data_IF_706605135687
#
_entry.id   IF_706605135687
#
_cell.length_a   1.000
_cell.length_b   1.000
_cell.length_c   1.000
_cell.angle_alpha   90.00
_cell.angle_beta   90.00
_cell.angle_gamma   90.00
#
_symmetry.space_group_name_H-M   'P 1'
#
loop_
_entity.id
_entity.type
_entity.pdbx_description
1 polymer ?
#
# COMPACT_ATOMS: atom_id res chain seq x y z
N UNK A 1 0.86 36.57 30.16
CA UNK A 1 1.87 35.82 29.02
C UNK A 1 2.06 34.61 28.52
N UNK A 2 2.91 33.80 29.17
CA UNK A 2 3.46 32.34 29.11
C UNK A 2 3.08 31.53 28.98
N UNK A 3 1.05 31.48 28.69
CA UNK A 3 0.13 30.72 28.58
C UNK A 3 0.11 30.48 27.53
N UNK A 4 -0.12 31.97 26.62
CA UNK A 4 -0.29 32.09 25.44
C UNK A 4 0.99 31.59 24.16
N UNK A 5 1.94 31.62 24.90
CA UNK A 5 3.18 31.55 24.29
C UNK A 5 3.54 29.27 24.40
N UNK A 6 2.83 28.76 24.96
CA UNK A 6 2.86 27.27 25.27
C UNK A 6 1.96 27.36 24.61
N UNK A 7 0.73 27.39 24.49
CA UNK A 7 -0.61 27.03 23.02
C UNK A 7 0.00 27.10 21.96
N UNK A 8 0.53 28.50 21.47
CA UNK A 8 0.98 28.60 20.52
C UNK A 8 2.32 27.56 19.85
N UNK A 9 3.12 27.07 20.88
CA UNK A 9 4.05 26.68 20.36
C UNK A 9 3.12 24.84 20.16
N UNK A 10 2.43 24.54 21.64
CA UNK A 10 1.73 23.11 21.30
C UNK A 10 1.09 23.07 19.57
N UNK A 11 0.32 23.62 19.52
CA UNK A 11 -0.82 24.01 17.89
C UNK A 11 0.41 23.83 16.79
N UNK A 12 1.62 24.00 17.17
CA UNK A 12 2.60 24.43 15.81
C UNK A 12 3.25 22.84 15.75
N UNK A 13 3.76 22.29 17.03
CA UNK A 13 4.17 21.06 17.22
C UNK A 13 3.35 19.91 16.78
N UNK A 14 1.60 20.31 16.94
CA UNK A 14 0.84 19.20 16.69
C UNK A 14 0.56 19.37 14.75
N UNK A 15 0.45 20.55 14.39
CA UNK A 15 0.61 20.50 13.19
C UNK A 15 1.75 19.82 12.19
N UNK A 16 2.79 19.80 12.75
CA UNK A 16 4.04 19.86 12.22
C UNK A 16 3.74 18.34 12.11
N UNK A 17 3.43 17.69 13.43
CA UNK A 17 3.50 16.35 13.84
C UNK A 17 2.66 15.79 12.65
N UNK A 18 1.43 16.32 12.53
CA UNK A 18 0.31 15.87 11.88
C UNK A 18 0.44 16.37 10.07
N UNK A 19 1.33 16.91 9.74
CA UNK A 19 1.89 16.93 8.66
C UNK A 19 3.17 15.70 8.18
N UNK A 20 3.92 15.69 9.18
CA UNK A 20 4.85 14.67 8.84
C UNK A 20 3.98 13.19 8.81
N UNK A 21 3.42 12.88 9.89
CA UNK A 21 2.58 11.77 9.67
C UNK A 21 1.11 11.58 8.19
N UNK A 22 0.99 12.43 7.65
CA UNK A 22 0.52 12.68 6.35
C UNK A 22 1.53 12.47 5.43
N UNK A 23 2.54 12.91 5.39
CA UNK A 23 3.43 12.28 4.22
C UNK A 23 4.18 10.94 4.47
N UNK A 24 4.07 10.40 5.47
CA UNK A 24 4.01 8.82 5.61
C UNK A 24 3.18 8.04 5.40
N UNK A 25 1.92 8.58 5.05
CA UNK A 25 0.84 8.11 5.06
C UNK A 25 0.32 7.83 3.65
N UNK A 26 1.37 8.47 2.31
CA UNK A 26 0.86 9.09 1.59
C UNK A 26 0.56 7.69 0.20
N UNK A 27 1.91 6.73 0.80
CA UNK A 27 1.62 5.36 -0.24
C UNK A 27 0.71 4.78 -0.11
N UNK A 28 0.28 4.75 1.44
CA UNK A 28 -1.15 3.73 1.94
C UNK A 28 -2.45 4.71 1.60
N UNK A 29 -2.92 5.65 1.55
CA UNK A 29 -3.87 6.63 1.31
C UNK A 29 -3.78 6.42 -0.71
N UNK A 30 -2.44 6.40 -1.21
CA UNK A 30 -2.99 6.39 -2.56
C UNK A 30 -3.58 4.88 -2.87
N UNK A 31 -2.93 3.64 -2.27
CA UNK A 31 -3.26 2.40 -2.66
C UNK A 31 -4.92 2.35 -2.26
N UNK A 32 -5.00 2.86 -1.21
CA UNK A 32 -6.69 2.62 -0.73
C UNK A 32 -7.45 3.14 -1.47
N UNK A 33 -7.05 4.59 -1.99
CA UNK A 33 -7.86 5.47 -3.44
C UNK A 33 -8.36 4.74 -4.20
N UNK A 34 -6.97 4.29 -4.85
CA UNK A 34 -6.89 3.37 -6.07
C UNK A 34 -7.78 2.21 -5.60
N UNK A 35 -7.63 1.47 -4.66
CA UNK A 35 -8.85 0.68 -4.44
C UNK A 35 -10.06 0.45 -4.26
N UNK A 36 -10.54 1.87 -4.16
CA UNK A 36 -11.97 2.27 -3.67
C UNK A 36 -12.45 2.93 -5.11
N UNK A 37 -11.79 3.67 -5.73
CA UNK A 37 -11.77 3.87 -7.03
C UNK A 37 -12.34 3.28 -8.23
N UNK A 38 -11.02 2.14 -8.05
CA UNK A 38 -11.71 0.53 -9.15
C UNK A 38 -12.55 -0.43 -8.39
N UNK A 39 -13.17 0.26 -7.23
CA UNK A 39 -14.53 -0.59 -6.89
C UNK A 39 -15.61 -0.10 -7.46
N UNK A 40 -15.27 1.11 -7.23
CA UNK A 40 -16.40 1.61 -8.04
C UNK A 40 -16.45 2.09 -9.39
N UNK A 41 -15.56 2.27 -10.09
CA UNK A 41 -15.45 2.46 -11.51
C UNK A 41 -14.21 1.65 -12.12
N UNK A 42 -14.42 0.78 -12.92
CA UNK A 42 -13.50 0.63 -13.61
C UNK A 42 -13.77 0.04 -14.58
N UNK A 43 -13.57 0.26 -15.80
CA UNK A 43 -13.87 0.34 -17.29
C UNK A 43 -12.77 -0.60 -18.09
N UNK A 44 -11.92 -1.35 -17.89
CA UNK A 44 -11.08 -2.35 -18.27
C UNK A 44 -10.82 -3.40 -18.14
N UNK A 45 -11.75 -3.85 -18.60
CA UNK A 45 -12.31 -5.50 -19.24
C UNK A 45 -10.97 -6.33 -19.83
N UNK A 46 -9.37 -5.66 -20.12
CA UNK A 46 -8.72 -6.28 -20.69
C UNK A 46 -7.84 -6.58 -19.72
N UNK A 47 -7.77 -6.12 -18.36
CA UNK A 47 -6.68 -6.16 -17.40
C UNK A 47 -7.16 -7.20 -16.12
N UNK A 48 -7.20 -7.41 -15.57
CA UNK A 48 -7.33 -7.95 -14.19
C UNK A 48 -7.19 -7.05 -13.17
N UNK A 49 -8.45 -6.34 -12.60
CA UNK A 49 -8.59 -5.60 -11.73
C UNK A 49 -7.39 -5.62 -10.29
N UNK A 50 -6.80 -6.64 -9.72
CA UNK A 50 -5.54 -7.08 -9.15
C UNK A 50 -4.29 -6.96 -10.00
N UNK A 51 -4.04 -7.35 -11.26
CA UNK A 51 -2.96 -6.85 -11.51
C UNK A 51 -2.90 -5.22 -11.99
N UNK A 52 -3.90 -4.85 -12.20
CA UNK A 52 -4.06 -2.80 -12.33
C UNK A 52 -3.47 -2.04 -10.84
N UNK A 53 -4.12 -3.32 -9.76
CA UNK A 53 -3.59 -2.16 -8.68
C UNK A 53 -2.48 -2.83 -8.26
N UNK A 54 -1.95 -3.75 -8.66
CA UNK A 54 -0.10 -3.95 -8.33
C UNK A 54 0.82 -3.17 -9.43
N UNK A 55 0.23 -2.90 -10.57
CA UNK A 55 1.31 -2.05 -11.47
C UNK A 55 0.81 -0.48 -10.97
N UNK A 56 0.16 -0.01 -10.83
CA UNK A 56 -0.27 1.28 -9.89
C UNK A 56 0.56 1.36 -8.97
N UNK A 57 0.63 0.50 -8.30
CA UNK A 57 1.41 0.48 -6.66
C UNK A 57 3.27 0.59 -7.19
N UNK A 58 3.81 -0.53 -8.35
CA UNK A 58 4.75 -0.43 -8.48
C UNK A 58 5.16 1.63 -9.18
N UNK A 59 4.23 1.69 -10.05
CA UNK A 59 4.70 3.02 -10.41
C UNK A 59 4.53 3.92 -9.44
N UNK A 60 3.55 3.79 -8.62
CA UNK A 60 3.55 5.07 -7.68
C UNK A 60 4.82 4.94 -6.59
N UNK A 61 5.48 3.77 -6.57
CA UNK A 61 6.75 3.91 -5.72
C UNK A 61 7.83 3.85 -6.54
N UNK A 62 7.79 3.84 -7.83
CA UNK A 62 8.85 4.15 -8.74
C UNK A 62 8.72 6.42 -8.55
N UNK A 63 7.12 6.43 -8.61
CA UNK A 63 7.05 8.04 -8.35
C UNK A 63 7.58 8.26 -7.14
N UNK A 64 7.44 8.12 -6.29
CA UNK A 64 8.27 8.55 -4.75
C UNK A 64 9.99 8.67 -4.99
N UNK A 65 10.38 7.35 -5.29
CA UNK A 65 11.57 7.51 -5.51
C UNK A 65 12.08 8.70 -6.39
N UNK A 66 11.45 8.75 -7.48
CA UNK A 66 12.03 9.85 -8.64
C UNK A 66 11.97 11.64 -7.85
N UNK A 67 10.84 11.46 -7.30
CA UNK A 67 10.27 12.80 -6.07
C UNK A 67 11.15 13.09 -5.52
N UNK A 68 12.55 11.92 -4.93
CA UNK A 68 13.51 12.21 -3.70
C UNK A 68 12.64 12.39 -2.42
N UNK A 69 11.38 12.03 -2.44
CA UNK A 69 10.62 12.04 -1.03
C UNK A 69 10.81 10.34 -0.49
N UNK A 70 11.39 10.06 -0.94
CA UNK A 70 12.10 8.57 -0.11
C UNK A 70 13.99 8.32 -0.04
N UNK A 71 14.53 8.25 0.51
CA UNK A 71 15.84 7.89 0.51
C UNK A 71 16.07 6.81 -0.44
N UNK A 72 17.15 6.45 -0.58
CA UNK A 72 17.48 4.77 -1.20
C UNK A 72 17.50 4.20 0.19
N UNK A 73 18.15 3.85 1.04
CA UNK A 73 18.22 3.39 1.86
C UNK A 73 16.72 2.57 2.75
N UNK A 74 15.85 3.63 2.18
CA UNK A 74 14.62 3.68 2.91
C UNK A 74 13.59 2.41 1.70
N UNK A 75 13.89 2.99 0.71
CA UNK A 75 13.47 2.15 -0.74
C UNK A 75 13.91 0.26 -0.59
N UNK A 76 15.32 0.55 0.17
CA UNK A 76 15.42 -1.24 0.26
C UNK A 76 14.84 -1.74 1.16
N UNK A 77 14.56 -1.18 2.99
CA UNK A 77 13.48 -1.46 3.60
C UNK A 77 11.91 -2.26 2.81
N UNK A 78 11.64 -1.44 2.16
CA UNK A 78 10.31 -1.23 1.72
C UNK A 78 10.14 -2.69 0.45
N UNK A 79 11.51 -2.87 -0.05
CA UNK A 79 11.32 -3.70 -1.25
C UNK A 79 11.67 -5.32 -0.10
N UNK A 80 12.64 -5.14 0.88
CA UNK A 80 12.91 -6.32 1.91
C UNK A 80 11.16 -6.49 2.32
N UNK A 81 10.53 -5.94 3.03
CA UNK A 81 9.21 -5.39 3.57
C UNK A 81 8.30 -6.73 2.67
N UNK A 82 8.44 -5.85 1.50
CA UNK A 82 7.60 -6.56 0.14
C UNK A 82 7.72 -8.05 -0.12
N UNK A 83 9.20 -8.43 -0.02
CA UNK A 83 9.85 -9.31 0.05
C UNK A 83 9.12 -10.31 0.88
N UNK A 84 8.96 -10.16 2.07
CA UNK A 84 8.61 -10.45 3.56
C UNK A 84 6.86 -11.24 3.41
N UNK A 85 6.38 -9.76 2.93
CA UNK A 85 4.89 -9.80 2.60
C UNK A 85 4.98 -10.92 1.54
N UNK A 86 5.17 -11.18 0.42
CA UNK A 86 5.10 -11.98 -0.23
C UNK A 86 4.94 -13.40 -0.08
N UNK A 87 6.16 -13.78 0.90
CA UNK A 87 6.29 -15.20 1.77
C UNK A 87 5.07 -15.36 2.21
N UNK A 88 4.71 -14.16 2.90
CA UNK A 88 3.91 -14.62 4.19
C UNK A 88 2.35 -14.89 3.27
N UNK A 89 2.20 -13.95 2.19
CA UNK A 89 0.71 -14.39 1.26
C UNK A 89 0.78 -15.46 0.69
N UNK A 90 1.93 -16.20 0.01
CA UNK A 90 2.27 -17.30 -0.39
C UNK A 90 1.97 -18.25 1.01
N UNK A 91 2.63 -18.31 1.98
CA UNK A 91 2.25 -19.47 3.41
C UNK A 91 0.49 -19.44 3.60
N UNK A 92 0.15 -18.20 3.68
CA UNK A 92 -1.06 -17.82 4.40
C UNK A 92 -2.12 -18.09 3.00
N UNK A 93 -1.62 -18.29 1.90
CA UNK A 93 -2.81 -18.96 0.65
C UNK A 93 -2.14 -20.66 0.24
N UNK A 94 -1.34 -21.18 0.54
CA UNK A 94 -1.16 -22.59 0.43
C UNK A 94 -1.87 -23.23 1.09
N UNK A 95 -2.24 -24.24 0.06
CA UNK A 95 -2.82 -25.46 0.55
C UNK A 95 -2.93 -26.39 1.91
N UNK A 96 -2.15 -26.14 2.43
CA UNK A 96 -1.84 -26.63 3.89
C UNK A 96 -2.58 -25.55 4.90
N UNK A 97 -2.70 -24.86 4.91
CA UNK A 97 -3.19 -23.21 6.41
C UNK A 97 -4.73 -22.97 5.59
N UNK A 98 -4.70 -22.49 3.75
CA UNK A 98 -5.91 -22.10 3.45
C UNK A 98 -6.69 -20.81 4.18
N UNK A 99 -5.70 -19.89 4.85
CA UNK A 99 -5.79 -19.03 5.71
C UNK A 99 -7.45 -18.12 4.91
N UNK A 100 -7.04 -17.50 3.38
CA UNK A 100 -8.26 -17.43 2.59
C UNK A 100 -7.52 -17.56 1.15
N UNK A 101 -8.54 -17.16 0.34
CA UNK A 101 -8.48 -17.63 -1.41
C UNK A 101 -8.76 -16.10 -2.06
N UNK A 102 -7.96 -15.92 -2.86
CA UNK A 102 -8.71 -15.20 -4.36
C UNK A 102 -9.82 -15.58 -4.80
N UNK A 103 -10.73 -14.56 -4.83
CA UNK A 103 -12.13 -14.94 -5.58
C UNK A 103 -12.40 -14.73 -7.44
N UNK A 104 -11.38 -13.60 -7.63
CA UNK A 104 -11.26 -13.30 -8.93
C UNK A 104 -10.04 -13.55 -9.48
N UNK A 105 -9.78 -14.19 -10.95
CA UNK A 105 -8.76 -14.61 -11.60
C UNK A 105 -7.76 -13.28 -11.43
N UNK A 106 -6.38 -13.85 -11.70
CA UNK A 106 -4.97 -13.59 -11.39
C UNK A 106 -4.25 -13.61 -12.22
N UNK A 107 -2.90 -12.88 -13.08
CA UNK A 107 -1.85 -13.71 -14.06
C UNK A 107 -0.97 -13.45 -13.15
N UNK A 108 -0.29 -12.48 -11.77
CA UNK A 108 0.88 -12.71 -11.66
C UNK A 108 0.66 -13.19 -9.76
N UNK A 109 -0.66 -13.37 -9.05
CA UNK A 109 -1.06 -14.21 -7.81
C UNK A 109 -0.65 -15.67 -8.38
N UNK A 110 0.02 -16.32 -7.24
CA UNK A 110 0.62 -17.69 -7.12
C UNK A 110 -0.16 -18.14 -6.23
N UNK A 111 -1.71 -17.79 -6.13
CA UNK A 111 -2.53 -18.79 -4.67
C UNK A 111 -2.74 -19.70 -5.48
N UNK A 112 -3.20 -21.06 -4.57
CA UNK A 112 -3.58 -22.15 -5.33
C UNK A 112 -5.03 -22.02 -5.25
N UNK A 113 -5.48 -22.12 -6.67
CA UNK A 113 -7.33 -22.05 -7.36
C UNK A 113 -7.86 -22.33 -6.02
N UNK A 114 -8.76 -21.86 -5.72
CA UNK A 114 -10.01 -22.64 -4.87
C UNK A 114 -10.52 -23.91 -5.41
N UNK A 115 -9.97 -25.20 -4.42
CA UNK A 115 -10.47 -26.06 -4.77
C UNK A 115 -12.26 -25.83 -4.19
N UNK A 116 -12.78 -26.49 -5.12
CA UNK A 116 -14.01 -26.69 -5.16
C UNK A 116 -14.57 -27.84 -4.62
N UNK A 117 -14.47 -28.39 -3.49
CA UNK A 117 -15.29 -29.58 -2.65
C UNK A 117 -16.88 -29.01 -2.74
#
# INVERSE_FOLDING_TARGET
>A
MLNSIKVKRFVREFWLFGLKQAYACIFGGFLLGIMILTNFWYPLEAIHRYDFIFLAAIAFQIFLLATKLESFKESVVIVIFHIVATIMELFKTSDAIGSWSYPEEYIFGRAVPYKSV
#
